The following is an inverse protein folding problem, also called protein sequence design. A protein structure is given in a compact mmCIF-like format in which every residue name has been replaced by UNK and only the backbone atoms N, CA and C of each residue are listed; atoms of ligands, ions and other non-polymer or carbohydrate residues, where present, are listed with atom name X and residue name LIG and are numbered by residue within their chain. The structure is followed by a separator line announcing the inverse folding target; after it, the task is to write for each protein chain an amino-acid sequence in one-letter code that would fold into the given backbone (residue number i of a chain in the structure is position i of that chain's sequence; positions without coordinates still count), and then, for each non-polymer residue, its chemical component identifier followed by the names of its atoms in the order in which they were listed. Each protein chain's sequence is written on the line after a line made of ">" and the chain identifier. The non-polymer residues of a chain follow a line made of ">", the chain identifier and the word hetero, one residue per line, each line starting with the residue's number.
data_IF_327809304041
#
_entry.id   IF_327809304041
#
_cell.length_a   1.000
_cell.length_b   1.000
_cell.length_c   1.000
_cell.angle_alpha   90.00
_cell.angle_beta   90.00
_cell.angle_gamma   90.00
#
_symmetry.space_group_name_H-M   'P 1'
#
loop_
_entity.id
_entity.type
_entity.pdbx_description
1 polymer ?
#
# COMPACT_ATOMS: atom_id res chain seq x y z
N UNK A 1 6.20 -22.78 -34.55
CA UNK A 1 5.38 -23.19 -35.23
C UNK A 1 4.71 -24.81 -34.21
N UNK A 2 3.83 -24.67 -33.95
CA UNK A 2 3.05 -25.74 -33.12
C UNK A 2 2.12 -26.15 -34.00
N UNK A 3 2.34 -27.44 -34.53
CA UNK A 3 1.19 -28.00 -35.61
C UNK A 3 0.53 -27.32 -36.37
N UNK A 4 1.03 -26.39 -37.37
CA UNK A 4 0.88 -25.35 -38.38
C UNK A 4 0.32 -24.11 -38.12
N UNK A 5 -0.21 -23.98 -36.62
CA UNK A 5 0.18 -22.56 -36.42
C UNK A 5 1.12 -21.94 -36.06
N UNK A 6 1.23 -20.09 -36.52
CA UNK A 6 2.22 -19.18 -36.00
C UNK A 6 1.82 -18.03 -35.48
N UNK A 7 2.28 -17.82 -34.30
CA UNK A 7 2.38 -16.90 -33.18
C UNK A 7 3.88 -15.99 -33.52
N UNK A 8 3.49 -15.07 -32.57
CA UNK A 8 4.19 -13.61 -32.70
C UNK A 8 5.06 -13.51 -31.45
N UNK A 9 5.92 -12.84 -31.30
CA UNK A 9 6.36 -12.65 -29.93
C UNK A 9 7.32 -11.19 -29.79
N UNK A 10 6.43 -10.33 -28.68
CA UNK A 10 7.26 -9.14 -28.83
C UNK A 10 8.28 -8.88 -27.30
N UNK A 11 9.28 -8.45 -27.81
CA UNK A 11 10.15 -8.31 -26.66
C UNK A 11 10.23 -6.65 -26.55
N UNK A 12 9.93 -5.88 -25.15
CA UNK A 12 10.10 -4.55 -25.12
C UNK A 12 11.39 -4.57 -24.14
N UNK A 13 11.24 -2.64 -24.20
CA UNK A 13 11.94 -2.58 -23.39
C UNK A 13 13.58 -3.15 -23.29
N UNK A 14 14.26 -3.33 -24.59
CA UNK A 14 15.71 -4.06 -24.73
C UNK A 14 16.24 -2.73 -25.21
N UNK A 15 17.26 -2.74 -24.77
CA UNK A 15 18.93 -2.26 -25.32
C UNK A 15 19.10 -2.15 -26.55
N UNK A 16 19.47 -0.56 -26.95
CA UNK A 16 19.71 -0.27 -28.54
C UNK A 16 20.47 -1.64 -28.89
N UNK A 17 21.40 -1.91 -28.36
CA UNK A 17 22.44 -2.97 -28.49
C UNK A 17 21.79 -3.80 -29.78
N UNK A 18 20.54 -4.46 -29.37
CA UNK A 18 19.84 -5.73 -30.06
C UNK A 18 20.06 -4.79 -31.66
N UNK A 19 19.55 -4.07 -31.90
CA UNK A 19 19.86 -3.20 -33.39
C UNK A 19 21.09 -3.13 -33.92
N UNK A 20 21.95 -3.59 -33.51
CA UNK A 20 23.82 -3.53 -33.77
C UNK A 20 23.26 -5.22 -34.74
N UNK A 21 22.91 -6.11 -33.61
CA UNK A 21 23.56 -7.54 -34.02
C UNK A 21 22.28 -8.74 -34.56
N UNK A 22 20.76 -8.14 -34.36
CA UNK A 22 20.02 -9.21 -35.01
C UNK A 22 19.52 -8.22 -36.61
N UNK A 23 19.03 -9.30 -37.34
CA UNK A 23 18.64 -8.79 -38.74
C UNK A 23 17.50 -9.26 -38.60
N UNK A 24 16.70 -8.64 -39.52
CA UNK A 24 15.55 -9.12 -40.15
C UNK A 24 15.51 -10.46 -41.05
N UNK A 25 14.59 -11.22 -40.48
CA UNK A 25 14.78 -12.69 -41.36
C UNK A 25 15.71 -13.67 -40.80
N UNK A 26 16.68 -12.81 -39.32
CA UNK A 26 17.63 -13.93 -38.86
C UNK A 26 16.54 -14.94 -37.79
N UNK A 27 17.33 -16.68 -37.96
CA UNK A 27 17.04 -17.67 -37.31
C UNK A 27 17.36 -17.55 -35.71
N UNK A 28 16.19 -17.61 -34.48
CA UNK A 28 17.06 -17.62 -33.44
C UNK A 28 17.44 -18.34 -32.74
N UNK A 29 17.92 -19.28 -32.53
CA UNK A 29 18.08 -20.41 -31.93
C UNK A 29 17.04 -20.72 -30.71
N UNK A 30 17.21 -21.85 -29.84
CA UNK A 30 17.09 -21.61 -28.45
C UNK A 30 18.11 -21.23 -27.62
N UNK A 31 17.96 -20.56 -26.38
CA UNK A 31 18.91 -20.30 -26.04
C UNK A 31 19.75 -19.10 -26.24
N UNK A 32 19.85 -18.62 -28.00
CA UNK A 32 20.50 -17.30 -28.23
C UNK A 32 20.00 -16.16 -27.73
N UNK A 33 21.29 -15.48 -27.69
CA UNK A 33 21.37 -13.63 -27.47
C UNK A 33 20.35 -13.42 -27.97
N UNK A 34 19.16 -12.41 -27.47
CA UNK A 34 18.48 -11.84 -28.45
C UNK A 34 18.35 -10.20 -28.19
N UNK A 35 19.10 -9.77 -26.62
CA UNK A 35 19.36 -8.52 -25.92
C UNK A 35 19.27 -8.38 -25.01
N UNK A 36 19.75 -7.15 -24.12
CA UNK A 36 19.83 -7.37 -22.76
C UNK A 36 18.63 -6.08 -22.23
N UNK A 37 18.66 -5.93 -21.46
CA UNK A 37 17.38 -5.04 -20.48
C UNK A 37 17.87 -3.48 -20.98
N UNK A 38 17.28 -2.82 -21.33
CA UNK A 38 17.17 -1.27 -21.26
C UNK A 38 17.27 -0.93 -20.28
N UNK A 39 18.57 0.62 -19.99
CA UNK A 39 18.22 1.12 -18.63
C UNK A 39 16.64 2.15 -18.95
N UNK A 40 16.59 3.59 -17.91
CA UNK A 40 15.88 3.95 -17.32
C UNK A 40 15.64 4.90 -19.21
N UNK A 41 16.82 5.00 -19.68
CA UNK A 41 17.01 6.56 -20.59
C UNK A 41 15.94 5.62 -22.05
N UNK A 42 16.06 4.39 -21.85
CA UNK A 42 15.52 3.69 -23.46
C UNK A 42 14.28 3.21 -23.19
N UNK A 43 13.97 3.06 -21.75
CA UNK A 43 12.83 2.23 -21.38
C UNK A 43 11.32 3.44 -21.33
N UNK A 44 11.47 4.50 -21.76
CA UNK A 44 10.43 5.90 -20.88
C UNK A 44 10.54 6.19 -19.37
N UNK A 45 11.49 5.87 -18.70
CA UNK A 45 12.01 6.01 -17.04
C UNK A 45 11.26 4.77 -16.28
N UNK A 46 10.76 3.61 -17.10
CA UNK A 46 10.27 3.10 -15.87
C UNK A 46 12.09 2.10 -15.40
N UNK A 47 11.68 1.47 -14.25
CA UNK A 47 12.30 0.20 -14.05
C UNK A 47 12.71 -0.70 -15.04
N UNK A 48 14.45 -0.64 -14.98
CA UNK A 48 14.95 -1.88 -16.33
C UNK A 48 14.10 -3.37 -15.71
N UNK A 49 12.86 -3.86 -16.69
CA UNK A 49 12.13 -4.85 -17.18
C UNK A 49 12.17 -5.44 -18.71
N UNK A 50 11.62 -6.28 -18.35
CA UNK A 50 11.36 -7.21 -20.12
C UNK A 50 10.35 -7.04 -20.29
N UNK A 51 9.62 -6.30 -20.95
CA UNK A 51 7.86 -6.43 -21.84
C UNK A 51 8.03 -7.68 -22.75
N UNK A 52 7.14 -8.81 -22.58
CA UNK A 52 7.10 -10.40 -23.26
C UNK A 52 5.81 -10.30 -23.28
N UNK A 53 5.64 -10.51 -24.85
CA UNK A 53 4.35 -10.79 -25.36
C UNK A 53 4.13 -12.03 -26.40
N UNK A 54 2.58 -12.66 -26.25
CA UNK A 54 2.59 -13.32 -26.95
C UNK A 54 1.55 -13.14 -27.85
N UNK A 55 1.79 -13.40 -29.38
CA UNK A 55 -0.03 -12.21 -30.20
C UNK A 55 -0.25 -13.42 -31.48
N UNK A 56 -1.41 -13.76 -31.25
CA UNK A 56 -2.03 -14.51 -32.39
C UNK A 56 -1.98 -14.01 -34.13
N UNK A 57 -1.91 -12.52 -33.21
CA UNK A 57 -2.46 -12.02 -34.99
C UNK A 57 -1.59 -10.09 -34.32
N UNK A 58 -0.81 -9.68 -35.40
CA UNK A 58 -0.07 -8.04 -35.76
C UNK A 58 -1.79 -7.83 -35.57
N UNK A 59 -2.64 -7.34 -35.99
CA UNK A 59 -3.74 -6.51 -36.27
C UNK A 59 -3.35 -5.48 -37.62
N UNK A 60 -2.99 -5.90 -38.64
CA UNK A 60 -1.66 -5.56 -39.43
C UNK A 60 -0.83 -4.10 -38.72
N UNK A 61 -0.56 -4.21 -37.36
CA UNK A 61 0.94 -3.50 -37.37
C UNK A 61 1.92 -4.37 -37.43
N UNK A 62 3.14 -3.57 -38.11
CA UNK A 62 4.25 -4.16 -38.61
C UNK A 62 5.43 -3.91 -37.61
N UNK A 63 5.33 -2.87 -37.15
CA UNK A 63 6.10 -2.37 -35.99
C UNK A 63 6.18 -1.93 -35.02
N UNK A 64 5.04 -1.69 -34.71
CA UNK A 64 4.44 -1.57 -32.99
C UNK A 64 2.89 -2.27 -32.45
N UNK A 65 3.22 -3.50 -31.59
CA UNK A 65 1.93 -3.72 -31.29
C UNK A 65 1.65 -3.26 -30.09
N UNK A 66 0.23 -2.90 -29.80
CA UNK A 66 -0.23 -2.40 -28.28
C UNK A 66 0.17 -2.73 -26.99
N UNK A 67 0.49 -2.41 -26.05
CA UNK A 67 1.06 -2.61 -25.19
C UNK A 67 -0.23 -2.72 -24.14
N UNK A 68 -1.06 -2.12 -24.24
CA UNK A 68 -2.54 -1.68 -23.40
C UNK A 68 -3.37 -1.35 -24.55
N UNK A 69 -4.45 -1.72 -24.08
CA UNK A 69 -5.92 -2.11 -24.37
C UNK A 69 -6.90 -1.35 -23.68
N UNK A 70 -8.46 -1.01 -24.48
CA UNK A 70 -9.11 -1.03 -23.42
C UNK A 70 -10.06 -2.03 -22.89
N UNK A 71 -10.51 -1.64 -21.91
CA UNK A 71 -11.24 -2.38 -21.13
C UNK A 71 -12.41 -2.95 -21.71
N UNK A 72 -13.73 -2.96 -21.87
CA UNK A 72 -14.01 -3.41 -22.51
C UNK A 72 -13.85 -4.09 -23.80
N UNK A 73 -12.67 -4.52 -24.29
CA UNK A 73 -12.23 -5.05 -25.30
C UNK A 73 -11.42 -6.34 -24.64
N UNK A 74 -11.45 -6.79 -23.39
CA UNK A 74 -10.40 -7.45 -22.39
C UNK A 74 -10.55 -8.87 -23.00
N UNK A 75 -11.73 -9.65 -23.36
CA UNK A 75 -12.12 -10.79 -24.00
C UNK A 75 -11.58 -10.44 -25.72
N UNK A 76 -11.50 -10.09 -26.34
CA UNK A 76 -10.72 -9.66 -27.83
C UNK A 76 -9.21 -9.81 -27.45
N UNK A 77 -8.59 -8.71 -26.62
CA UNK A 77 -7.32 -8.48 -26.17
C UNK A 77 -6.73 -9.90 -25.24
N UNK A 78 -7.66 -10.78 -25.13
CA UNK A 78 -6.31 -11.95 -24.02
C UNK A 78 -6.70 -13.05 -25.52
N UNK A 79 -7.72 -12.88 -26.12
CA UNK A 79 -7.33 -13.92 -27.75
C UNK A 79 -6.29 -13.57 -28.51
N UNK A 80 -6.36 -12.49 -29.09
CA UNK A 80 -5.00 -11.99 -29.67
C UNK A 80 -3.85 -11.98 -28.77
N UNK A 81 -3.70 -11.32 -27.51
CA UNK A 81 -2.42 -11.89 -27.11
C UNK A 81 -3.04 -12.68 -25.28
N UNK A 82 -2.32 -13.68 -25.78
CA UNK A 82 -2.71 -14.61 -24.86
C UNK A 82 -1.44 -14.33 -23.69
N UNK A 83 -2.35 -14.91 -22.30
CA UNK A 83 -1.05 -14.92 -21.36
C UNK A 83 0.32 -15.66 -21.37
N UNK A 84 1.10 -14.76 -21.57
CA UNK A 84 2.80 -15.47 -22.31
C UNK A 84 3.04 -16.99 -21.15
N UNK A 85 2.54 -16.36 -19.98
CA UNK A 85 3.03 -17.35 -18.71
C UNK A 85 2.80 -19.07 -19.35
N UNK A 86 1.86 -19.25 -20.66
CA UNK A 86 1.51 -20.55 -20.87
C UNK A 86 3.00 -20.75 -21.17
N UNK A 87 3.98 -19.98 -21.85
CA UNK A 87 5.26 -20.39 -22.63
C UNK A 87 6.07 -20.47 -21.26
N UNK A 88 5.80 -19.32 -20.57
CA UNK A 88 7.04 -19.03 -19.56
C UNK A 88 7.07 -20.09 -18.20
N UNK A 89 6.09 -20.72 -18.04
CA UNK A 89 5.62 -20.83 -16.96
C UNK A 89 6.66 -20.52 -15.42
N UNK A 90 6.60 -19.61 -15.81
CA UNK A 90 6.66 -18.89 -14.38
C UNK A 90 5.97 -19.27 -13.04
N UNK A 91 6.32 -19.97 -11.55
CA UNK A 91 5.69 -20.40 -10.82
C UNK A 91 4.47 -19.71 -10.21
N UNK A 92 3.11 -19.59 -10.01
CA UNK A 92 2.29 -19.16 -9.29
C UNK A 92 2.94 -18.11 -8.35
N UNK A 93 3.99 -18.75 -7.43
CA UNK A 93 4.67 -17.86 -6.15
C UNK A 93 5.29 -16.86 -6.39
N UNK A 94 5.49 -16.48 -8.02
CA UNK A 94 5.75 -15.31 -8.31
C UNK A 94 5.12 -14.25 -8.48
N UNK A 95 3.82 -14.69 -8.99
CA UNK A 95 2.97 -13.29 -8.96
C UNK A 95 2.29 -13.03 -7.70
N UNK A 96 2.34 -11.46 -7.74
CA UNK A 96 1.51 -10.92 -6.98
C UNK A 96 0.20 -11.75 -6.06
N UNK A 97 -0.05 -12.32 -5.29
CA UNK A 97 -1.30 -13.20 -5.21
C UNK A 97 -2.43 -12.61 -5.51
N UNK A 98 -3.12 -12.57 -6.41
CA UNK A 98 -3.97 -12.09 -7.15
C UNK A 98 -5.25 -12.99 -6.45
N UNK A 99 -5.45 -12.57 -5.39
CA UNK A 99 -7.10 -13.26 -4.28
C UNK A 99 -7.82 -12.33 -4.79
N UNK A 100 -8.87 -12.88 -5.86
CA UNK A 100 -10.01 -12.64 -5.96
C UNK A 100 -10.80 -11.56 -5.14
N UNK A 101 -10.74 -10.38 -5.84
CA UNK A 101 -11.36 -9.26 -4.27
C UNK A 101 -12.95 -10.03 -3.68
N UNK A 102 -13.76 -10.84 -4.34
CA UNK A 102 -14.50 -11.56 -3.64
C UNK A 102 -14.08 -12.53 -2.65
N UNK A 103 -12.65 -13.07 -3.06
CA UNK A 103 -12.49 -14.04 -1.99
C UNK A 103 -11.81 -13.49 -1.15
N UNK A 104 -11.21 -12.00 -1.11
CA UNK A 104 -10.72 -11.41 -0.01
C UNK A 104 -11.94 -10.77 0.99
N UNK A 105 -12.96 -10.21 0.32
CA UNK A 105 -14.09 -9.92 0.99
C UNK A 105 -15.26 -11.23 1.85
N UNK A 106 -14.99 -12.35 1.07
CA UNK A 106 -15.41 -13.44 1.70
C UNK A 106 -14.42 -14.25 3.12
N UNK A 107 -13.45 -14.04 2.77
CA UNK A 107 -12.58 -14.23 3.87
C UNK A 107 -12.67 -12.89 4.93
N UNK A 108 -12.41 -12.07 4.82
CA UNK A 108 -12.59 -10.68 5.46
C UNK A 108 -14.30 -11.02 6.20
N UNK A 109 -15.19 -11.29 5.63
CA UNK A 109 -16.56 -11.37 6.33
C UNK A 109 -16.81 -12.35 7.52
N UNK A 110 -15.84 -13.73 7.20
CA UNK A 110 -15.84 -14.94 7.75
C UNK A 110 -15.00 -14.41 9.04
N UNK A 111 -13.58 -13.89 8.85
CA UNK A 111 -12.65 -13.01 10.12
C UNK A 111 -12.64 -12.31 10.76
N UNK A 112 -13.27 -11.55 10.30
CA UNK A 112 -12.85 -9.72 10.86
C UNK A 112 -14.58 -9.88 11.43
N UNK A 113 -14.68 -9.19 12.48
CA UNK A 113 -16.20 -8.69 13.22
C UNK A 113 -17.03 -7.48 11.67
N UNK A 114 -17.90 -7.67 12.05
CA UNK A 114 -18.98 -7.24 10.84
C UNK A 114 -19.38 -6.26 11.00
N UNK A 115 -18.92 -5.08 11.96
CA UNK A 115 -19.03 -4.00 12.48
C UNK A 115 -17.60 -2.99 11.98
N UNK A 116 -16.86 -3.59 11.51
CA UNK A 116 -15.65 -2.71 11.11
C UNK A 116 -16.08 -2.73 9.60
N UNK A 117 -16.39 -1.79 8.95
CA UNK A 117 -16.91 -1.51 7.74
C UNK A 117 -15.70 -0.93 7.05
N UNK A 118 -16.03 -1.66 5.29
CA UNK A 118 -15.16 -1.26 4.27
C UNK A 118 -15.40 0.20 4.18
N UNK A 119 -14.97 1.54 4.06
CA UNK A 119 -14.89 3.25 3.68
C UNK A 119 -15.83 3.10 2.26
N UNK A 120 -15.79 2.48 1.43
CA UNK A 120 -16.18 2.86 -0.19
C UNK A 120 -17.59 1.53 -0.22
N UNK A 121 -18.23 1.53 -1.57
CA UNK A 121 -19.15 1.30 -1.57
C UNK A 121 -18.91 0.07 -2.43
N UNK A 122 -18.07 0.26 -3.54
CA UNK A 122 -16.95 -0.44 -3.94
C UNK A 122 -15.71 -0.60 -3.73
N UNK A 123 -15.37 -1.52 -3.03
CA UNK A 123 -14.15 -2.03 -2.05
C UNK A 123 -12.90 -1.79 -3.04
N UNK A 124 -11.56 -1.08 -2.68
CA UNK A 124 -10.21 -1.41 -3.00
C UNK A 124 -9.90 -2.25 -2.93
N UNK A 125 -8.67 -2.67 -3.44
CA UNK A 125 -8.11 -3.77 -3.51
C UNK A 125 -6.42 -3.24 -3.53
N UNK A 126 -5.98 -2.91 -2.41
CA UNK A 126 -4.62 -2.06 -2.60
C UNK A 126 -3.70 -3.35 -2.33
N UNK A 127 -2.81 -2.87 -3.40
CA UNK A 127 -1.51 -4.16 -3.57
C UNK A 127 0.14 -3.45 -2.65
N UNK A 128 0.20 -2.44 -3.24
CA UNK A 128 1.46 -1.55 -2.94
C UNK A 128 1.09 -0.32 -2.02
N UNK A 129 2.11 0.52 -1.74
CA UNK A 129 1.61 1.84 -1.48
C UNK A 129 3.53 2.32 -1.46
N UNK A 130 3.06 3.61 -2.20
CA UNK A 130 5.33 4.35 -1.87
C UNK A 130 4.69 6.04 -2.05
N UNK A 131 5.52 6.49 -1.69
CA UNK A 131 5.34 7.91 -1.23
C UNK A 131 3.73 8.17 -0.91
N UNK A 132 3.21 8.82 -1.63
CA UNK A 132 1.82 9.54 -1.00
C UNK A 132 1.00 8.83 -1.82
N UNK A 133 1.07 7.57 -2.92
CA UNK A 133 0.13 6.84 -3.28
C UNK A 133 0.28 5.90 -2.80
N UNK A 134 -1.13 5.18 -2.89
CA UNK A 134 -1.53 3.84 -3.27
C UNK A 134 -1.78 3.35 -4.30
N UNK A 135 -1.52 1.74 -4.90
CA UNK A 135 -1.94 0.89 -6.22
C UNK A 135 -2.49 -0.22 -5.64
N UNK A 136 -3.45 -0.25 -6.49
CA UNK A 136 -4.08 -0.90 -6.60
C UNK A 136 -4.18 -2.41 -7.53
N UNK A 137 -4.95 -3.39 -7.21
CA UNK A 137 -4.52 -4.46 -8.24
C UNK A 137 -4.26 -4.78 -9.72
N UNK A 138 -4.66 -3.47 -10.17
CA UNK A 138 -4.91 -3.10 -11.69
C UNK A 138 -3.68 -2.08 -11.57
N UNK A 139 -2.60 -1.71 -10.91
CA UNK A 139 -1.32 -0.91 -10.91
C UNK A 139 -2.39 0.62 -11.31
N UNK A 140 -3.79 1.16 -10.99
CA UNK A 140 -3.97 2.60 -10.59
C UNK A 140 -3.82 2.91 -10.11
N UNK A 141 -3.34 4.54 -9.94
CA UNK A 141 -2.69 5.04 -8.38
C UNK A 141 -3.49 6.02 -7.76
N UNK A 142 -3.86 5.69 -6.87
CA UNK A 142 -4.27 6.58 -5.94
C UNK A 142 -3.63 7.50 -4.96
N UNK A 143 -3.87 9.49 -4.77
CA UNK A 143 -3.32 9.84 -3.70
C UNK A 143 -3.64 9.70 -2.25
N UNK A 144 -2.97 9.57 -1.75
CA UNK A 144 -3.73 9.04 -0.26
C UNK A 144 -3.95 10.52 0.82
N UNK A 145 -4.96 10.78 0.93
CA UNK A 145 -4.97 11.71 1.89
C UNK A 145 -6.04 11.19 3.03
N UNK A 146 -6.07 9.91 3.22
CA UNK A 146 -6.85 9.52 4.75
C UNK A 146 -6.15 8.90 5.39
N UNK A 147 -4.94 8.04 5.05
CA UNK A 147 -3.62 7.82 6.15
C UNK A 147 -2.90 9.00 6.39
N UNK A 148 -2.67 9.25 7.98
CA UNK A 148 -2.07 10.21 8.69
C UNK A 148 -1.13 9.81 9.54
N UNK A 149 -0.87 8.64 9.57
CA UNK A 149 0.51 7.53 9.89
C UNK A 149 1.52 8.09 9.37
N UNK A 150 1.38 7.88 8.00
CA UNK A 150 2.61 7.81 7.10
C UNK A 150 3.17 9.18 6.63
N UNK A 151 3.62 10.28 7.63
CA UNK A 151 4.00 11.47 7.52
C UNK A 151 4.83 11.74 6.32
N UNK A 152 6.05 10.49 6.36
CA UNK A 152 7.09 10.57 5.50
C UNK A 152 7.06 9.86 4.31
N UNK A 153 5.57 9.53 3.91
CA UNK A 153 4.91 9.20 3.00
C UNK A 153 5.12 7.45 3.06
N UNK A 154 4.74 6.34 2.39
CA UNK A 154 4.69 5.06 2.35
C UNK A 154 6.40 4.54 1.87
N UNK A 155 6.42 3.34 2.38
CA UNK A 155 7.53 2.83 2.07
C UNK A 155 8.90 3.41 2.33
N UNK A 156 9.05 4.16 3.41
CA UNK A 156 9.91 5.12 3.21
C UNK A 156 11.40 4.45 4.00
N UNK A 157 12.24 4.40 2.68
CA UNK A 157 13.70 3.11 3.11
C UNK A 157 14.20 4.03 4.21
N UNK A 158 14.58 5.20 4.69
CA UNK A 158 15.19 5.32 5.63
C UNK A 158 14.77 5.21 7.12
N UNK A 159 13.10 5.31 7.25
CA UNK A 159 12.78 4.72 8.20
C UNK A 159 12.50 3.25 8.31
N UNK A 160 12.82 2.48 7.22
CA UNK A 160 13.05 0.77 7.34
C UNK A 160 14.03 0.79 7.85
N UNK A 161 15.39 1.19 7.25
CA UNK A 161 16.23 0.87 7.51
C UNK A 161 16.66 0.96 9.20
N UNK A 162 16.28 1.88 9.27
CA UNK A 162 16.13 2.39 10.98
C UNK A 162 15.94 1.49 11.88
N UNK A 163 14.38 1.00 11.68
CA UNK A 163 13.81 0.27 12.06
C UNK A 163 14.42 -1.17 12.30
N UNK A 164 15.13 -1.94 11.27
CA UNK A 164 15.57 -3.21 11.05
C UNK A 164 17.18 -2.75 12.20
N UNK A 165 18.06 -1.73 11.77
CA UNK A 165 19.02 -2.08 12.82
C UNK A 165 18.59 -2.05 14.39
N UNK A 166 17.41 -1.18 14.50
CA UNK A 166 17.46 -1.51 15.90
C UNK A 166 16.78 -2.47 16.29
N UNK A 167 15.96 -3.24 15.29
CA UNK A 167 15.27 -5.04 16.27
C UNK A 167 16.49 -5.73 16.08
N UNK A 168 17.40 -5.74 15.50
CA UNK A 168 18.10 -6.10 15.19
C UNK A 168 19.19 -6.15 16.35
N UNK A 169 19.28 -4.80 16.85
CA UNK A 169 19.87 -4.46 18.25
C UNK A 169 19.42 -4.65 19.55
N UNK A 170 18.31 -4.56 19.65
CA UNK A 170 17.06 -4.70 20.73
C UNK A 170 15.97 -4.54 20.88
N UNK A 171 15.12 -4.89 21.30
CA UNK A 171 13.69 -4.31 21.12
C UNK A 171 13.24 -5.41 22.84
N UNK A 172 13.28 -3.75 23.60
CA UNK A 172 12.56 -3.20 24.90
C UNK A 172 12.19 -3.04 25.24
N UNK A 173 11.09 -2.88 27.03
CA UNK A 173 10.59 -1.62 27.07
C UNK A 173 10.92 -0.94 28.28
N UNK A 174 10.78 0.40 28.75
CA UNK A 174 10.96 1.16 29.60
C UNK A 174 11.80 0.95 30.91
N UNK A 175 11.48 -0.75 31.09
CA UNK A 175 12.04 -1.27 32.56
C UNK A 175 13.78 -1.24 32.00
N UNK A 176 14.21 -1.39 31.47
CA UNK A 176 16.12 -1.25 31.31
C UNK A 176 16.36 0.41 30.88
N UNK A 177 17.62 0.57 31.05
CA UNK A 177 18.12 1.93 31.02
C UNK A 177 18.33 1.92 29.22
N UNK A 178 18.58 2.39 28.36
CA UNK A 178 18.58 2.70 27.12
C UNK A 178 18.92 4.16 26.48
N UNK A 179 19.50 4.50 25.75
CA UNK A 179 19.69 5.81 24.96
C UNK A 179 18.44 6.45 24.26
N UNK A 180 18.06 5.42 23.44
CA UNK A 180 17.17 5.70 22.40
C UNK A 180 15.84 6.67 22.63
N UNK A 181 15.56 6.17 23.48
CA UNK A 181 13.86 6.97 24.30
C UNK A 181 14.19 8.34 25.00
N UNK A 182 15.46 8.46 25.53
CA UNK A 182 15.90 9.65 26.26
C UNK A 182 16.45 10.75 24.44
N UNK A 183 16.99 9.83 23.56
CA UNK A 183 17.35 11.06 22.51
C UNK A 183 16.03 11.25 21.81
N UNK A 184 14.94 10.33 21.40
CA UNK A 184 14.28 10.64 20.97
C UNK A 184 12.88 11.43 21.74
N UNK A 185 13.17 11.28 23.25
CA UNK A 185 12.28 12.87 24.06
C UNK A 185 12.79 13.92 23.85
N UNK A 186 14.19 14.08 24.24
CA UNK A 186 14.31 15.22 24.09
C UNK A 186 14.55 16.26 22.87
N UNK A 187 14.41 15.49 21.57
CA UNK A 187 14.32 15.88 20.66
C UNK A 187 12.83 16.35 20.37
N UNK A 188 11.81 15.53 20.83
CA UNK A 188 10.33 15.92 20.59
C UNK A 188 9.80 16.86 21.69
N UNK A 189 10.68 16.94 22.77
CA UNK A 189 10.09 17.83 23.55
C UNK A 189 10.60 19.35 23.39
N UNK A 190 11.87 19.45 22.22
CA UNK A 190 12.02 20.49 21.78
C UNK A 190 11.29 21.20 20.78
N UNK A 191 10.37 20.25 20.77
CA UNK A 191 9.09 21.01 19.87
C UNK A 191 8.00 21.28 20.16
N UNK A 192 7.98 21.41 21.63
CA UNK A 192 6.75 21.82 22.32
C UNK A 192 7.16 23.23 23.29
N UNK A 193 6.56 24.38 23.79
CA UNK A 193 6.31 24.98 24.17
C UNK A 193 7.29 24.83 25.93
N UNK A 194 7.97 25.13 26.17
CA UNK A 194 9.02 24.75 27.40
C UNK A 194 8.42 24.55 28.52
N UNK A 195 7.06 24.74 29.16
CA UNK A 195 6.03 24.23 30.09
C UNK A 195 5.84 22.99 29.87
N UNK A 196 6.10 22.24 28.55
CA UNK A 196 5.94 20.50 28.60
C UNK A 196 7.30 20.04 28.67
N UNK A 197 7.56 19.65 29.44
CA UNK A 197 9.23 19.19 30.17
C UNK A 197 8.80 17.18 30.44
N UNK A 198 7.61 17.00 30.36
CA UNK A 198 7.57 15.56 30.58
C UNK A 198 6.94 14.54 29.40
N UNK A 199 7.21 13.74 29.28
CA UNK A 199 6.48 12.78 28.13
C UNK A 199 5.73 11.41 28.24
N UNK A 200 4.90 10.66 28.01
CA UNK A 200 4.65 9.47 28.28
C UNK A 200 4.60 8.59 27.12
N UNK A 201 5.48 7.77 26.17
CA UNK A 201 4.72 7.05 25.35
C UNK A 201 3.81 5.91 25.23
N UNK A 202 3.28 5.82 24.67
CA UNK A 202 1.92 5.05 24.81
C UNK A 202 1.57 4.42 23.39
N UNK A 203 1.17 3.23 23.29
CA UNK A 203 0.63 2.27 21.59
C UNK A 203 -0.03 2.92 20.62
N UNK A 204 -0.99 3.60 21.58
CA UNK A 204 -2.13 3.85 20.33
C UNK A 204 -2.90 6.01 20.65
N UNK A 205 -3.47 6.64 19.94
CA UNK A 205 -4.08 7.25 20.14
C UNK A 205 -4.95 7.40 21.36
N UNK A 206 -5.74 6.05 21.41
CA UNK A 206 -6.62 6.07 22.21
C UNK A 206 -5.94 5.80 23.95
N UNK A 207 -4.98 5.24 23.76
CA UNK A 207 -4.42 4.94 25.21
C UNK A 207 -3.67 6.62 25.44
N UNK A 208 -3.40 7.13 24.77
CA UNK A 208 -2.69 8.81 24.71
C UNK A 208 -3.74 9.36 25.60
N UNK A 209 -4.98 9.43 24.80
CA UNK A 209 -5.90 10.59 25.16
C UNK A 209 -6.92 9.61 26.87
N UNK A 210 -7.05 8.25 27.06
CA UNK A 210 -7.13 7.98 28.15
C UNK A 210 -6.38 8.13 29.57
N UNK A 211 -4.87 7.93 28.92
CA UNK A 211 -4.02 8.71 29.73
C UNK A 211 -4.07 9.85 30.49
N UNK A 212 -4.16 10.74 29.43
CA UNK A 212 -4.36 12.18 29.46
C UNK A 212 -5.54 12.54 30.20
N UNK A 213 -6.82 12.28 29.97
CA UNK A 213 -7.70 12.36 30.75
C UNK A 213 -7.79 11.32 32.62
N UNK A 214 -7.51 10.69 32.73
CA UNK A 214 -7.04 9.91 33.90
C UNK A 214 -6.02 10.83 34.83
N UNK A 215 -5.12 11.16 33.74
CA UNK A 215 -4.40 12.42 34.76
C UNK A 215 -4.86 14.09 34.78
N UNK A 216 -5.47 14.31 34.28
CA UNK A 216 -6.53 15.62 34.34
C UNK A 216 -7.79 15.85 35.61
N UNK A 217 -8.17 14.38 35.43
CA UNK A 217 -9.04 14.32 36.65
C UNK A 217 -8.57 13.88 38.06
N UNK A 218 -7.30 13.04 37.97
CA UNK A 218 -6.95 12.95 39.18
C UNK A 218 -6.12 14.74 39.89
N UNK A 219 -5.74 15.51 38.80
CA UNK A 219 -4.99 16.65 39.11
C UNK A 219 -6.25 17.42 39.51
N UNK A 220 -7.05 17.84 39.13
CA UNK A 220 -8.15 18.78 39.01
C UNK A 220 -9.57 17.88 40.05
N UNK A 221 -9.43 17.07 40.03
CA UNK A 221 -10.46 16.19 41.10
C UNK A 221 -11.88 16.60 40.12
N UNK A 222 -12.08 16.54 38.82
CA UNK A 222 -13.38 17.08 38.40
C UNK A 222 -13.84 15.64 37.35
N UNK A 223 -15.04 15.43 37.23
CA UNK A 223 -15.84 14.43 36.51
C UNK A 223 -16.22 14.81 35.29
N UNK A 224 -16.49 15.85 34.67
CA UNK A 224 -17.08 16.47 33.76
C UNK A 224 -16.20 16.85 32.55
N UNK A 225 -16.40 16.29 31.13
CA UNK A 225 -15.61 16.29 30.14
C UNK A 225 -16.30 17.48 29.08
N UNK A 226 -15.68 18.10 28.84
CA UNK A 226 -16.43 18.68 27.74
C UNK A 226 -15.78 18.21 26.23
N UNK A 227 -16.79 18.18 25.10
CA UNK A 227 -16.28 17.77 23.89
C UNK A 227 -16.77 18.33 22.80
N UNK A 228 -15.99 18.15 21.75
CA UNK A 228 -16.66 19.12 20.50
C UNK A 228 -17.74 17.96 19.95
N UNK A 229 -18.97 18.33 18.94
CA UNK A 229 -19.32 17.87 18.56
C UNK A 229 -19.19 17.23 17.64
N UNK A 230 -19.45 15.97 16.86
CA UNK A 230 -18.63 14.89 16.21
C UNK A 230 -17.35 14.63 16.40
N UNK A 231 -16.51 15.13 17.28
CA UNK A 231 -15.04 14.55 17.70
C UNK A 231 -15.29 13.29 17.94
N UNK A 232 -14.15 12.32 17.60
CA UNK A 232 -13.73 11.05 17.63
C UNK A 232 -12.38 10.71 18.82
N UNK A 233 -12.29 10.89 20.23
CA UNK A 233 -11.18 10.31 21.12
C UNK A 233 -10.40 8.80 21.10
N UNK A 234 -11.23 7.91 20.80
CA UNK A 234 -10.74 6.67 20.94
C UNK A 234 -11.64 5.94 21.38
N UNK A 235 -11.46 4.27 21.57
CA UNK A 235 -12.24 3.62 21.26
C UNK A 235 -12.14 2.98 22.86
N UNK A 236 -11.42 3.54 23.64
CA UNK A 236 -11.40 2.63 25.17
C UNK A 236 -12.74 2.95 25.68
N UNK A 237 -13.32 2.12 26.69
CA UNK A 237 -14.79 2.66 27.44
C UNK A 237 -14.97 3.74 28.34
N UNK A 238 -13.62 4.68 28.60
CA UNK A 238 -13.50 5.97 28.80
C UNK A 238 -13.80 6.98 27.41
N UNK A 239 -13.50 6.51 25.97
CA UNK A 239 -13.26 7.62 25.50
C UNK A 239 -14.35 6.98 24.62
N UNK A 240 -14.98 6.10 23.91
CA UNK A 240 -15.70 5.98 23.36
C UNK A 240 -16.95 6.40 23.54
N UNK A 241 -17.72 6.85 24.89
CA UNK A 241 -18.49 7.71 25.58
C UNK A 241 -17.94 9.50 25.38
N UNK A 242 -17.25 9.66 25.32
CA UNK A 242 -16.74 11.14 25.09
C UNK A 242 -16.34 11.36 23.54
N UNK A 243 -16.80 10.39 22.27
CA UNK A 243 -16.71 10.39 21.38
C UNK A 243 -17.60 10.35 20.40
N UNK A 244 -18.49 11.58 19.88
CA UNK A 244 -19.65 11.83 19.57
C UNK A 244 -19.92 11.52 17.90
N UNK A 245 -18.75 11.27 17.71
CA UNK A 245 -18.84 11.07 15.76
C UNK A 245 -19.24 9.57 16.00
N UNK A 246 -18.83 8.66 16.66
CA UNK A 246 -20.13 7.58 17.16
C UNK A 246 -21.24 6.77 17.45
N UNK A 247 -21.63 8.08 18.23
CA UNK A 247 -23.46 8.02 18.97
C UNK A 247 -23.91 8.95 18.02
N UNK A 248 -23.61 9.69 17.51
CA UNK A 248 -24.38 10.52 16.32
C UNK A 248 -24.71 9.76 14.86
N UNK A 249 -23.91 9.13 15.07
CA UNK A 249 -24.68 7.63 13.79
C UNK A 249 -25.08 6.67 14.16
N UNK A 250 -25.46 5.61 12.89
CA UNK A 250 -26.32 4.72 13.27
C UNK A 250 -26.09 3.77 14.25
N UNK A 251 -24.78 3.48 15.00
CA UNK A 251 -24.16 2.45 16.31
C UNK A 251 -24.12 3.26 17.71
N UNK A 252 -24.34 4.22 18.34
CA UNK A 252 -24.50 4.39 19.47
C UNK A 252 -25.68 5.02 20.31
N UNK A 253 -26.44 4.49 21.30
CA UNK A 253 -27.37 5.11 22.58
C UNK A 253 -26.28 6.74 22.94
N UNK A 254 -26.29 7.71 23.56
CA UNK A 254 -26.11 8.74 23.92
C UNK A 254 -25.99 8.22 25.69
N UNK A 255 -24.88 8.27 25.93
CA UNK A 255 -24.76 8.05 27.44
C UNK A 255 -24.75 9.27 28.48
N UNK A 256 -25.10 9.97 28.86
CA UNK A 256 -25.51 11.37 29.50
C UNK A 256 -23.63 12.09 29.80
N UNK A 257 -23.49 12.72 28.48
CA UNK A 257 -22.42 13.92 28.18
C UNK A 257 -22.87 15.13 27.92
N UNK A 258 -22.43 16.24 28.67
CA UNK A 258 -22.55 17.31 28.05
C UNK A 258 -21.73 18.02 27.58
N UNK A 259 -22.58 18.23 26.11
CA UNK A 259 -21.97 19.23 25.19
C UNK A 259 -21.69 20.44 25.59
N UNK A 260 -20.45 20.79 24.50
CA UNK A 260 -19.98 22.40 24.17
C UNK A 260 -20.55 22.18 22.77
N UNK A 261 -21.08 23.45 22.37
CA UNK A 261 -21.17 23.73 20.73
C UNK A 261 -19.99 23.35 19.76
#
# INVERSE_FOLDING_TARGET
>A
KIKNYSFFTLYGHLSKKCLKKLKVGQFIKKGEWIGDIGDYQVNGNWPPHLHFQIMTSLLNEVDNFPGVGEEYLLNIWEQISPDPNIILKIPESFFANKDKKENILLKRKKNIGRNLSISYEEPLHMLEAKDQYFYDEYGRKYLDCVNNISHVGHSNAFVHNELVKQNLKMNTNTRYLYNIINEYSDRLLKTFPKKFNKIFFVCTGSEANDLALRIAKTYTKAQNVLVIENAYHGHTNSLIDLSPYKFNSKGGEVKKIMFMF
#
